data_IF_466748220045
#
_entry.id   IF_466748220045
#
_cell.length_a   1.000
_cell.length_b   1.000
_cell.length_c   1.000
_cell.angle_alpha   90.00
_cell.angle_beta   90.00
_cell.angle_gamma   90.00
#
_symmetry.space_group_name_H-M   'P 1'
#
loop_
_entity.id
_entity.type
_entity.pdbx_description
1 polymer ?
#
# COMPACT_ATOMS: atom_id res chain seq x y z
N UNK A 1 10.62 4.66 13.25
CA UNK A 1 10.55 3.34 11.83
C UNK A 1 10.16 2.50 12.60
N UNK A 2 10.59 2.16 14.03
CA UNK A 2 10.50 1.15 14.89
C UNK A 2 8.74 1.08 15.45
N UNK A 3 8.20 1.90 15.30
CA UNK A 3 6.58 2.10 15.25
C UNK A 3 5.92 1.26 14.41
N UNK A 4 6.30 1.39 13.39
CA UNK A 4 5.88 0.81 12.04
C UNK A 4 5.81 -1.29 12.46
N UNK A 5 7.40 -1.25 13.21
CA UNK A 5 7.41 -2.74 13.13
C UNK A 5 6.51 -3.36 14.27
N UNK A 6 5.59 -3.07 14.91
CA UNK A 6 4.72 -3.03 15.94
C UNK A 6 3.70 -4.01 15.27
N UNK A 7 2.81 -3.14 14.73
CA UNK A 7 1.97 -3.17 14.34
C UNK A 7 2.17 -5.10 13.16
N UNK A 8 3.07 -4.50 12.18
CA UNK A 8 3.84 -5.99 11.73
C UNK A 8 3.98 -7.01 12.13
N UNK A 9 4.17 -7.10 13.09
CA UNK A 9 5.09 -8.54 14.46
C UNK A 9 3.11 -8.77 15.01
N UNK A 10 2.11 -7.93 15.16
CA UNK A 10 0.72 -8.52 15.79
C UNK A 10 0.13 -9.35 14.77
N UNK A 11 0.46 -8.27 13.09
CA UNK A 11 -0.74 -9.06 12.26
C UNK A 11 -0.24 -10.84 11.77
N UNK A 12 1.14 -10.85 11.81
CA UNK A 12 1.61 -12.10 11.79
C UNK A 12 0.40 -13.17 12.07
N UNK A 13 0.08 -12.95 13.29
CA UNK A 13 -0.48 -14.56 14.06
C UNK A 13 -2.28 -13.82 13.68
N UNK A 14 -2.34 -12.95 12.96
CA UNK A 14 -3.81 -13.08 12.40
C UNK A 14 -4.27 -13.21 10.67
N UNK A 15 -4.77 -14.69 11.26
CA UNK A 15 -4.96 -14.97 9.98
C UNK A 15 -6.25 -14.12 9.22
N UNK A 16 -6.00 -13.16 8.33
CA UNK A 16 -6.51 -12.37 7.57
C UNK A 16 -7.58 -13.16 6.52
N UNK A 17 -8.64 -13.00 6.55
CA UNK A 17 -9.40 -13.55 4.82
C UNK A 17 -9.78 -12.30 3.86
N UNK A 18 -10.86 -12.48 3.35
CA UNK A 18 -11.03 -11.73 2.49
C UNK A 18 -12.35 -10.84 2.84
N UNK A 19 -12.87 -11.77 3.76
CA UNK A 19 -14.18 -10.71 4.59
C UNK A 19 -13.20 -10.02 5.84
N UNK A 20 -12.94 -10.42 6.85
CA UNK A 20 -12.33 -9.24 7.83
C UNK A 20 -11.57 -8.23 6.79
N UNK A 21 -10.39 -8.79 5.83
CA UNK A 21 -9.65 -7.68 4.66
C UNK A 21 -10.85 -6.13 4.64
N UNK A 22 -11.40 -6.91 3.83
CA UNK A 22 -12.94 -5.72 3.19
C UNK A 22 -13.02 -5.00 4.59
N UNK A 23 -13.69 -5.28 5.89
CA UNK A 23 -14.05 -5.10 7.07
C UNK A 23 -12.73 -4.10 7.31
N UNK A 24 -11.83 -4.38 7.03
CA UNK A 24 -10.62 -3.68 8.05
C UNK A 24 -10.40 -2.54 7.38
N UNK A 25 -10.45 -2.54 5.69
CA UNK A 25 -9.95 -1.75 4.69
C UNK A 25 -11.13 -0.63 4.65
N UNK A 26 -12.26 -0.76 5.24
CA UNK A 26 -13.56 0.07 4.47
C UNK A 26 -13.58 0.35 6.32
N UNK A 27 -13.34 0.04 7.41
CA UNK A 27 -12.85 0.64 8.60
C UNK A 27 -11.95 1.72 8.57
N UNK A 28 -10.94 1.48 8.35
CA UNK A 28 -9.58 2.12 7.75
C UNK A 28 -10.36 3.47 6.73
N UNK A 29 -10.89 3.33 5.71
CA UNK A 29 -11.51 4.37 5.64
C UNK A 29 -12.83 5.72 5.81
N UNK A 30 -13.82 4.67 6.55
CA UNK A 30 -14.36 5.13 7.33
C UNK A 30 -13.93 6.40 8.45
N UNK A 31 -13.03 5.27 9.10
CA UNK A 31 -12.31 6.18 10.34
C UNK A 31 -11.14 6.94 9.91
N UNK A 32 -10.57 7.30 9.01
CA UNK A 32 -9.76 7.87 8.41
C UNK A 32 -10.08 9.37 9.05
N UNK A 33 -10.88 9.73 9.24
CA UNK A 33 -11.17 11.24 9.53
C UNK A 33 -11.14 11.38 11.03
N UNK A 34 -11.34 10.46 11.69
CA UNK A 34 -11.42 10.08 12.86
C UNK A 34 -10.29 9.99 13.53
N UNK A 35 -9.32 9.06 12.82
CA UNK A 35 -7.79 9.36 12.82
C UNK A 35 -7.02 10.07 12.66
N UNK A 36 -7.35 10.69 11.67
CA UNK A 36 -6.66 11.87 11.47
C UNK A 36 -6.78 13.18 12.50
N UNK A 37 -8.20 13.19 12.79
CA UNK A 37 -8.38 14.17 14.25
C UNK A 37 -7.49 13.54 15.31
N UNK A 38 -7.88 12.92 15.59
CA UNK A 38 -6.83 12.12 16.86
C UNK A 38 -5.38 12.99 16.52
N UNK A 39 -4.66 12.02 15.64
CA UNK A 39 -3.16 12.39 14.88
C UNK A 39 -3.12 13.68 15.68
N UNK A 40 -3.97 14.55 14.48
CA UNK A 40 -3.28 15.95 14.62
C UNK A 40 -3.34 16.59 15.96
N UNK A 41 -4.48 16.43 16.57
CA UNK A 41 -4.67 16.74 18.00
C UNK A 41 -3.37 16.16 18.92
N UNK A 42 -2.66 15.18 18.99
CA UNK A 42 -1.62 14.79 19.28
C UNK A 42 -0.40 15.40 18.98
N UNK A 43 -0.33 15.35 17.80
CA UNK A 43 0.87 16.20 16.74
C UNK A 43 0.81 17.54 17.52
N UNK A 44 -0.22 18.34 17.55
CA UNK A 44 -0.04 20.12 18.03
C UNK A 44 0.34 20.18 19.06
N UNK A 45 0.68 19.40 20.15
CA UNK A 45 1.52 18.99 21.33
C UNK A 45 3.05 19.35 20.62
N UNK A 46 3.30 18.77 19.86
CA UNK A 46 4.49 18.10 19.61
C UNK A 46 5.06 19.41 18.85
N UNK A 47 6.55 19.44 18.17
CA UNK A 47 7.09 20.08 17.51
C UNK A 47 6.53 20.08 16.18
N UNK A 48 6.25 18.55 15.73
CA UNK A 48 5.86 18.42 14.00
C UNK A 48 4.10 19.38 13.60
N UNK A 49 3.50 20.54 14.87
CA UNK A 49 2.36 20.55 14.50
C UNK A 49 2.76 21.27 12.74
N UNK A 50 3.96 21.79 13.16
CA UNK A 50 4.17 22.09 11.47
C UNK A 50 4.11 21.21 10.14
N UNK A 51 4.05 19.94 10.44
CA UNK A 51 3.72 18.93 9.01
C UNK A 51 2.35 19.24 8.72
N UNK A 52 1.46 19.53 9.61
CA UNK A 52 0.23 19.37 9.88
C UNK A 52 -0.43 20.90 8.93
N UNK A 53 0.37 22.22 8.63
CA UNK A 53 -0.14 23.35 8.60
C UNK A 53 0.63 23.30 7.21
N UNK A 54 1.81 22.86 6.60
CA UNK A 54 2.37 23.36 5.47
C UNK A 54 1.58 22.42 4.45
N UNK A 55 1.44 23.18 3.34
CA UNK A 55 0.95 22.58 1.62
C UNK A 55 1.77 21.41 1.52
N UNK A 56 3.09 21.95 1.66
CA UNK A 56 3.98 20.88 1.00
C UNK A 56 3.67 19.28 1.75
N UNK A 57 3.01 19.38 2.56
CA UNK A 57 2.78 17.70 3.26
C UNK A 57 0.93 17.36 3.06
N UNK A 58 0.38 18.16 2.07
CA UNK A 58 -1.20 17.34 1.44
C UNK A 58 -0.87 16.77 1.43
N UNK A 59 -2.09 15.80 1.32
CA UNK A 59 -2.26 14.65 1.07
C UNK A 59 -2.49 14.20 -0.51
N UNK A 60 -0.79 13.78 -0.78
CA UNK A 60 -0.29 13.47 -2.13
C UNK A 60 -1.01 11.91 -2.31
N UNK A 61 -1.60 11.88 -2.17
CA UNK A 61 -1.99 10.67 -2.25
C UNK A 61 -1.99 10.03 -3.91
N UNK A 62 -1.64 9.19 -4.04
CA UNK A 62 -1.25 9.28 -5.70
C UNK A 62 -2.46 8.05 -5.90
N UNK A 63 -3.16 8.27 -6.79
CA UNK A 63 -4.31 7.71 -7.11
C UNK A 63 -3.89 6.14 -7.58
N UNK A 64 -2.87 6.34 -8.15
CA UNK A 64 -2.87 5.16 -9.23
C UNK A 64 -1.98 3.99 -8.36
N UNK A 65 -1.34 4.67 -7.05
CA UNK A 65 -0.78 3.65 -6.38
C UNK A 65 -1.92 2.86 -5.54
N UNK A 66 -2.65 3.47 -4.96
CA UNK A 66 -4.28 3.36 -4.14
C UNK A 66 -4.73 1.74 -4.79
N UNK A 67 -4.87 2.53 -6.17
CA UNK A 67 -5.79 1.15 -7.32
C UNK A 67 -4.43 0.32 -7.29
N UNK A 68 -3.17 0.56 -7.40
CA UNK A 68 -2.22 -0.64 -7.65
C UNK A 68 -2.59 -1.78 -6.54
N UNK A 69 -2.02 -0.99 -5.23
CA UNK A 69 -2.33 -2.07 -3.96
C UNK A 69 -3.57 -2.80 -3.99
N UNK A 70 -4.58 -2.03 -4.13
CA UNK A 70 -6.20 -2.56 -4.24
C UNK A 70 -6.46 -3.50 -4.73
N UNK A 71 -5.90 -3.17 -6.17
CA UNK A 71 -6.24 -4.61 -7.62
C UNK A 71 -5.27 -5.77 -7.19
N UNK A 72 -4.29 -5.80 -6.56
CA UNK A 72 -3.30 -6.65 -6.27
C UNK A 72 -3.76 -7.49 -4.62
N UNK A 73 -4.50 -6.86 -4.08
CA UNK A 73 -4.98 -7.44 -3.04
C UNK A 73 -6.13 -7.93 -2.90
N UNK A 74 -7.23 -7.22 -3.97
CA UNK A 74 -8.45 -8.17 -4.31
C UNK A 74 -8.11 -9.31 -5.20
N UNK A 75 -7.38 -9.19 -6.30
CA UNK A 75 -7.14 -10.24 -6.78
C UNK A 75 -6.76 -11.61 -6.24
N UNK A 76 -5.42 -11.51 -5.20
CA UNK A 76 -5.08 -12.10 -4.34
C UNK A 76 -6.02 -13.32 -3.31
N UNK A 77 -6.68 -12.11 -2.62
CA UNK A 77 -7.90 -12.80 -1.68
C UNK A 77 -8.54 -13.00 -2.09
N UNK A 78 -9.17 -12.77 -3.35
CA UNK A 78 -10.32 -13.30 -4.09
C UNK A 78 -9.83 -14.64 -4.60
N UNK A 79 -8.42 -14.44 -5.35
CA UNK A 79 -8.36 -16.24 -5.93
C UNK A 79 -8.41 -16.91 -5.10
N UNK A 80 -7.52 -16.90 -3.39
CA UNK A 80 -7.62 -17.60 -2.76
C UNK A 80 -9.23 -18.11 -2.40
N UNK A 81 -9.97 -17.40 -1.70
CA UNK A 81 -11.39 -17.42 -1.28
C UNK A 81 -12.08 -17.94 -2.52
N UNK A 82 -12.12 -18.17 -3.55
CA UNK A 82 -12.72 -18.57 -4.68
C UNK A 82 -12.29 -19.92 -4.60
N UNK A 83 -11.03 -19.78 -4.33
CA UNK A 83 -10.65 -21.60 -4.78
C UNK A 83 -10.54 -22.44 -3.30
N UNK A 84 -10.87 -21.80 -2.07
CA UNK A 84 -11.08 -22.55 -1.14
C UNK A 84 -9.98 -23.02 -0.41
N UNK A 85 -9.05 -22.48 -1.20
CA UNK A 85 -7.55 -23.17 -0.92
C UNK A 85 -6.75 -23.28 0.62
N UNK A 86 -6.33 -24.56 0.89
CA UNK A 86 -5.88 -24.29 2.25
C UNK A 86 -3.99 -23.79 1.12
N UNK A 87 -3.68 -22.70 1.88
CA UNK A 87 -2.61 -22.23 2.02
C UNK A 87 -1.61 -22.32 3.14
N UNK A 88 -0.19 -22.51 2.67
CA UNK A 88 1.11 -23.05 3.42
C UNK A 88 0.74 -21.53 4.57
N UNK A 89 0.84 -22.04 6.11
CA UNK A 89 1.07 -20.62 7.18
C UNK A 89 2.09 -19.56 7.03
N UNK A 90 3.31 -19.98 6.41
CA UNK A 90 3.90 -18.98 5.59
C UNK A 90 3.53 -18.04 4.68
N UNK A 91 2.19 -18.34 3.51
CA UNK A 91 1.65 -17.25 2.86
C UNK A 91 0.72 -16.81 3.44
N UNK A 92 -0.05 -17.35 4.11
CA UNK A 92 -1.16 -17.15 5.05
C UNK A 92 -0.67 -16.00 5.85
N UNK A 93 0.24 -15.84 6.30
CA UNK A 93 1.32 -14.77 7.01
C UNK A 93 1.45 -13.33 6.11
N UNK A 94 2.05 -13.76 5.13
CA UNK A 94 2.04 -13.00 4.05
C UNK A 94 0.94 -12.51 3.59
N UNK A 95 0.31 -13.19 3.10
CA UNK A 95 -1.42 -12.64 2.77
C UNK A 95 -2.16 -11.71 3.90
N UNK A 96 -1.72 -11.62 5.36
CA UNK A 96 -2.20 -11.16 6.59
C UNK A 96 -1.15 -9.66 6.58
N UNK A 97 0.11 -10.16 6.26
CA UNK A 97 0.98 -8.95 5.69
C UNK A 97 0.31 -7.87 5.06
N UNK A 98 -0.17 -8.39 3.58
CA UNK A 98 -0.49 -7.37 2.67
C UNK A 98 -1.99 -6.50 2.61
N UNK A 99 -2.35 -7.00 4.34
CA UNK A 99 -3.23 -5.95 4.58
C UNK A 99 -2.80 -4.10 4.51
N UNK A 100 -1.51 -4.33 5.31
CA UNK A 100 -0.76 -2.98 5.81
C UNK A 100 -0.49 -2.17 4.37
N UNK A 101 -0.10 -2.46 3.34
CA UNK A 101 0.25 -1.64 2.34
C UNK A 101 -1.26 -0.87 1.62
N UNK A 102 -2.61 -1.87 1.92
CA UNK A 102 -3.99 -1.76 1.73
C UNK A 102 -4.47 -0.99 2.53
N UNK A 103 -4.40 -1.00 3.76
CA UNK A 103 -4.73 -0.19 4.37
C UNK A 103 -3.83 1.16 4.44
N UNK A 104 -3.19 1.47 4.96
CA UNK A 104 -2.19 2.41 4.57
C UNK A 104 -2.28 3.03 3.14
N UNK A 105 -2.44 2.53 2.26
CA UNK A 105 -2.69 3.24 1.19
C UNK A 105 -4.07 3.98 1.15
N UNK A 106 -5.90 3.16 1.45
CA UNK A 106 -6.20 3.88 1.85
C UNK A 106 -6.63 5.02 2.75
N UNK A 107 -5.52 5.02 3.53
CA UNK A 107 -5.26 6.21 5.08
C UNK A 107 -5.21 7.00 4.02
N UNK A 108 -4.06 7.02 3.38
CA UNK A 108 -3.19 8.13 2.69
C UNK A 108 -4.40 9.12 1.90
N UNK A 109 -5.61 8.42 1.67
CA UNK A 109 -6.58 9.73 0.52
C UNK A 109 -6.75 11.11 2.28
N UNK A 110 -6.86 10.74 3.54
CA UNK A 110 -7.22 11.00 4.68
C UNK A 110 -5.96 11.70 5.41
N UNK A 111 -5.00 10.86 5.33
CA UNK A 111 -4.16 11.29 6.43
C UNK A 111 -2.95 12.08 5.71
N UNK A 112 -2.51 13.31 5.92
CA UNK A 112 -0.95 13.56 5.47
C UNK A 112 -0.01 12.75 6.03
N UNK A 113 0.70 12.18 5.09
CA UNK A 113 2.05 11.38 5.12
C UNK A 113 1.76 9.71 5.41
N UNK A 114 0.45 9.65 5.29
CA UNK A 114 0.30 8.27 5.28
C UNK A 114 0.90 7.59 4.09
N UNK A 115 1.25 8.60 2.92
CA UNK A 115 1.78 7.66 1.85
C UNK A 115 3.01 7.33 2.12
N UNK A 116 3.84 8.15 2.72
CA UNK A 116 5.01 7.36 3.19
C UNK A 116 5.33 6.15 3.75
N UNK A 117 4.40 6.06 4.59
CA UNK A 117 4.49 4.75 4.88
C UNK A 117 4.08 3.60 4.22
N UNK A 118 2.92 4.01 3.84
CA UNK A 118 2.70 3.41 2.49
C UNK A 118 3.99 2.53 1.79
N UNK A 119 4.51 3.77 1.23
CA UNK A 119 5.93 3.08 0.14
C UNK A 119 6.83 1.90 1.00
N UNK A 120 7.12 2.35 2.63
CA UNK A 120 8.06 1.69 3.49
C UNK A 120 6.61 0.13 3.36
N UNK A 121 5.73 -0.40 2.92
CA UNK A 121 4.86 -1.51 2.95
C UNK A 121 4.73 -1.90 1.41
N UNK A 122 5.18 -1.21 0.86
CA UNK A 122 4.76 -1.32 -1.19
C UNK A 122 6.16 -2.48 -1.37
N UNK A 123 7.22 -2.28 -0.43
CA UNK A 123 8.47 -2.93 -0.93
C UNK A 123 8.02 -4.93 -0.61
N UNK A 124 7.35 -4.69 0.06
CA UNK A 124 6.95 -6.41 0.94
C UNK A 124 6.28 -6.28 -0.88
N UNK A 125 5.52 -5.64 -1.49
CA UNK A 125 4.75 -6.47 -2.84
C UNK A 125 5.78 -6.77 -3.59
N UNK A 126 6.89 -6.54 -3.84
CA UNK A 126 7.91 -7.10 -4.68
C UNK A 126 8.02 -8.75 -4.10
N UNK A 127 8.05 -8.78 -2.89
CA UNK A 127 8.21 -10.15 -2.29
C UNK A 127 6.99 -11.39 -2.51
N UNK A 128 5.42 -10.17 -2.25
CA UNK A 128 3.89 -10.54 -2.25
C UNK A 128 3.65 -11.48 -3.89
N UNK A 129 3.61 -10.62 -4.74
CA UNK A 129 3.69 -10.76 -5.82
C UNK A 129 4.01 -12.25 -6.02
N UNK A 130 5.31 -12.48 -6.69
CA UNK A 130 5.87 -13.59 -7.03
C UNK A 130 5.64 -14.89 -6.33
N UNK A 131 5.14 -14.51 -4.43
CA UNK A 131 4.84 -15.35 -3.34
C UNK A 131 3.61 -15.95 -3.80
N UNK A 132 2.47 -14.88 -4.27
CA UNK A 132 1.20 -15.03 -4.65
C UNK A 132 1.29 -16.04 -5.93
N UNK A 133 1.78 -15.61 -7.29
CA UNK A 133 2.08 -16.01 -8.21
C UNK A 133 2.33 -17.59 -8.63
N UNK A 134 3.63 -17.98 -7.49
CA UNK A 134 3.98 -19.34 -7.39
C UNK A 134 2.26 -20.73 -6.40
N UNK A 135 1.81 -19.77 -6.17
CA UNK A 135 0.56 -20.40 -5.13
C UNK A 135 -0.41 -20.58 -6.28
N UNK A 136 -0.78 -20.03 -7.25
CA UNK A 136 -1.46 -19.97 -8.47
C UNK A 136 -1.25 -21.17 -9.26
N UNK A 137 -1.95 -22.43 -9.07
CA UNK A 137 -1.58 -23.72 -9.70
C UNK A 137 -2.31 -23.75 -11.12
N UNK A 138 -2.61 -23.09 -11.66
CA UNK A 138 -3.00 -22.76 -13.45
C UNK A 138 -1.91 -22.05 -14.05
N UNK A 139 -1.66 -22.57 -15.04
CA UNK A 139 -0.19 -21.89 -15.74
C UNK A 139 -0.61 -20.86 -15.94
N UNK A 140 -2.27 -20.95 -16.75
CA UNK A 140 -2.66 -20.19 -17.78
C UNK A 140 -3.43 -19.14 -16.72
N UNK A 141 -3.93 -19.20 -15.76
CA UNK A 141 -4.32 -18.18 -14.54
C UNK A 141 -3.00 -17.42 -14.36
N UNK A 142 -1.90 -18.28 -13.72
CA UNK A 142 -0.89 -17.78 -13.55
C UNK A 142 -0.03 -16.73 -14.51
N UNK A 143 -0.26 -17.09 -15.64
CA UNK A 143 0.43 -15.75 -16.73
C UNK A 143 -0.74 -14.89 -16.76
N UNK A 144 -2.01 -14.83 -16.69
CA UNK A 144 -3.01 -13.34 -16.81
C UNK A 144 -2.57 -12.84 -15.48
N UNK A 145 -2.40 -13.25 -14.64
CA UNK A 145 -2.39 -12.50 -13.14
C UNK A 145 -0.77 -11.77 -13.30
N UNK A 146 0.30 -12.41 -13.53
CA UNK A 146 1.78 -12.00 -14.03
C UNK A 146 1.36 -11.04 -14.88
N UNK A 147 0.58 -11.04 -16.17
CA UNK A 147 0.62 -9.87 -17.24
C UNK A 147 0.08 -8.53 -16.35
N UNK A 148 -0.82 -9.27 -15.80
CA UNK A 148 -2.05 -7.65 -15.33
C UNK A 148 -1.15 -6.99 -14.36
N UNK A 149 -0.23 -7.90 -13.35
CA UNK A 149 0.24 -6.80 -12.94
C UNK A 149 1.61 -5.98 -13.24
N UNK A 150 1.92 -6.64 -14.26
CA UNK A 150 3.22 -6.34 -15.33
C UNK A 150 2.40 -4.97 -15.38
N UNK A 151 1.29 -5.33 -16.19
CA UNK A 151 1.26 -4.13 -17.44
C UNK A 151 0.82 -2.75 -15.93
N UNK A 152 -0.18 -3.14 -15.17
CA UNK A 152 -0.40 -2.04 -14.13
C UNK A 152 0.42 -1.75 -13.65
N UNK A 153 1.96 -2.18 -13.51
CA UNK A 153 3.14 -1.57 -12.85
C UNK A 153 3.58 -0.66 -13.69
N UNK A 154 3.62 -1.15 -15.05
CA UNK A 154 4.28 -0.48 -15.84
C UNK A 154 3.41 0.75 -16.61
N UNK A 155 2.28 0.85 -16.62
CA UNK A 155 1.33 1.76 -17.01
C UNK A 155 1.45 2.73 -15.74
N UNK A 156 1.77 2.67 -14.35
CA UNK A 156 1.58 3.41 -13.22
C UNK A 156 2.91 4.23 -13.13
N UNK A 157 4.23 3.36 -13.56
CA UNK A 157 5.31 3.97 -14.07
C UNK A 157 5.72 4.73 -15.26
N UNK A 158 5.13 4.86 -16.08
CA UNK A 158 4.91 4.89 -17.23
C UNK A 158 4.26 6.82 -16.62
N UNK A 159 2.99 6.19 -16.25
CA UNK A 159 2.10 7.79 -15.74
C UNK A 159 2.73 8.42 -14.71
N UNK A 160 3.68 8.01 -13.89
CA UNK A 160 4.18 8.71 -12.76
C UNK A 160 5.26 9.65 -13.10
N UNK A 161 6.13 9.12 -14.61
CA UNK A 161 7.22 9.86 -15.42
C UNK A 161 6.44 10.91 -16.37
N UNK A 162 5.37 10.62 -16.32
CA UNK A 162 4.50 12.17 -17.18
C UNK A 162 4.34 12.89 -16.53
N UNK A 163 3.95 12.55 -15.00
CA UNK A 163 3.79 13.64 -13.91
C UNK A 163 4.63 14.38 -13.49
N UNK A 164 4.71 15.86 -13.36
CA UNK A 164 5.58 16.34 -13.16
C UNK A 164 6.54 16.43 -11.83
N UNK A 165 5.75 15.89 -10.60
CA UNK A 165 6.15 15.70 -9.66
C UNK A 165 7.32 14.54 -9.62
N UNK A 166 7.26 13.22 -10.31
CA UNK A 166 8.56 12.56 -10.72
C UNK A 166 9.93 13.08 -10.81
N UNK A 167 9.41 14.14 -11.37
CA UNK A 167 11.33 14.81 -11.55
C UNK A 167 12.01 15.29 -10.32
N UNK A 168 11.06 15.74 -9.17
CA UNK A 168 11.74 16.37 -8.11
C UNK A 168 12.55 14.81 -6.90
N UNK A 169 11.83 13.56 -7.37
CA UNK A 169 12.31 12.05 -6.63
C UNK A 169 13.72 11.63 -7.77
N UNK A 170 14.08 12.31 -8.59
CA UNK A 170 15.28 12.10 -9.28
C UNK A 170 16.60 13.11 -8.95
N UNK A 171 17.37 12.70 -7.87
CA UNK A 171 18.25 14.07 -7.80
C UNK A 171 19.05 14.29 -9.00
N UNK A 172 18.95 13.61 -10.09
CA UNK A 172 19.97 14.10 -11.34
C UNK A 172 19.52 15.50 -12.07
N UNK A 173 17.93 15.77 -12.22
CA UNK A 173 17.53 16.99 -12.84
C UNK A 173 18.04 18.23 -12.12
N UNK A 174 18.75 18.45 -10.90
CA UNK A 174 18.84 19.60 -9.92
C UNK A 174 20.00 20.16 -9.96
N UNK A 175 21.12 19.62 -10.97
CA UNK A 175 22.33 19.52 -11.37
C UNK A 175 22.46 20.25 -12.59
N UNK A 176 21.86 19.91 -13.34
CA UNK A 176 21.40 20.08 -14.67
C UNK A 176 21.02 21.58 -15.17
N UNK A 177 19.48 22.15 -14.40
CA UNK A 177 19.44 23.25 -14.52
C UNK A 177 19.79 24.42 -14.03
N UNK A 178 21.08 24.47 -13.68
CA UNK A 178 21.98 25.35 -13.11
C UNK A 178 23.11 25.63 -13.95
N UNK A 179 23.61 24.91 -14.63
CA UNK A 179 24.73 24.95 -15.32
C UNK A 179 24.26 25.82 -17.15
#
# INVERSE_FOLDING_TARGET
NLLLVIPAYFIRYIKIDLKKACIIVVGCLAGGTIIFNLVSTLLSFTRYKYFLTSVEYEAQATTSTILFTTVISLISYGYIAYKKKNVSERFQQMMSFQILPWCTAVLSITIPLAWRVQYYFMFFEVIYIPAFLLNVENKKTRLVFATVFVTMYTAITIWGMTQNDWYMALPYNYYFNYM
#
